data_IF_290956770330
#
_entry.id   IF_290956770330
#
_cell.length_a   1.000
_cell.length_b   1.000
_cell.length_c   1.000
_cell.angle_alpha   90.00
_cell.angle_beta   90.00
_cell.angle_gamma   90.00
#
_symmetry.space_group_name_H-M   'P 1'
#
loop_
_entity.id
_entity.type
_entity.pdbx_description
1 polymer ?
#
# COMPACT_ATOMS: atom_id res chain seq x y z
N UNK A 1 16.80 -4.74 -25.49
CA UNK A 1 16.55 -5.89 -25.58
C UNK A 1 16.45 -6.78 -26.58
N UNK A 2 15.59 -6.89 -27.32
CA UNK A 2 15.11 -7.53 -28.93
C UNK A 2 16.17 -7.12 -29.73
N UNK A 3 16.15 -5.51 -29.81
CA UNK A 3 17.25 -5.84 -30.93
C UNK A 3 18.51 -5.62 -30.62
N UNK A 4 19.11 -5.92 -29.48
CA UNK A 4 20.55 -6.01 -28.56
C UNK A 4 20.65 -7.63 -28.78
N UNK A 5 19.86 -8.61 -28.91
CA UNK A 5 19.93 -10.00 -29.00
C UNK A 5 19.56 -10.68 -26.99
N UNK A 6 19.70 -9.60 -26.82
CA UNK A 6 19.74 -9.87 -25.04
C UNK A 6 18.70 -10.92 -24.76
N UNK A 7 17.06 -10.84 -24.96
CA UNK A 7 16.12 -11.21 -24.84
C UNK A 7 15.65 -12.59 -24.56
N UNK A 8 16.31 -13.24 -25.65
CA UNK A 8 16.40 -14.78 -25.67
C UNK A 8 17.45 -15.56 -24.07
N UNK A 9 18.32 -14.69 -23.74
CA UNK A 9 19.17 -15.23 -22.99
C UNK A 9 18.61 -15.14 -21.52
N UNK A 10 17.57 -13.66 -21.50
CA UNK A 10 16.61 -13.32 -20.14
C UNK A 10 15.57 -14.05 -19.86
N UNK A 11 15.00 -14.52 -21.38
CA UNK A 11 13.99 -15.81 -21.54
C UNK A 11 14.25 -16.67 -20.85
N UNK A 12 15.12 -17.51 -20.84
CA UNK A 12 15.91 -18.46 -20.22
C UNK A 12 16.26 -18.70 -19.13
N UNK A 13 16.58 -17.53 -18.39
CA UNK A 13 16.98 -17.57 -16.96
C UNK A 13 15.47 -17.27 -16.28
N UNK A 14 14.05 -17.17 -17.13
CA UNK A 14 12.74 -16.91 -16.30
C UNK A 14 12.55 -15.45 -16.13
N UNK A 15 13.36 -14.66 -16.58
CA UNK A 15 12.98 -12.66 -16.96
C UNK A 15 12.04 -12.73 -18.09
N UNK A 16 11.01 -13.56 -18.45
CA UNK A 16 10.32 -13.31 -19.30
C UNK A 16 9.81 -12.04 -19.31
N UNK A 17 8.87 -11.29 -20.28
CA UNK A 17 8.32 -10.25 -20.26
C UNK A 17 6.97 -10.21 -19.81
N UNK A 18 6.20 -10.17 -18.54
CA UNK A 18 5.29 -10.08 -17.50
C UNK A 18 4.75 -9.01 -18.37
N UNK A 19 4.12 -8.12 -18.49
CA UNK A 19 3.45 -7.10 -18.94
C UNK A 19 4.44 -5.97 -18.95
N UNK A 20 3.89 -4.69 -19.21
CA UNK A 20 4.06 -3.19 -19.20
C UNK A 20 3.37 -2.62 -17.68
N UNK A 21 3.42 -2.66 -16.94
CA UNK A 21 2.78 -1.80 -15.65
C UNK A 21 4.02 -1.68 -15.01
N UNK A 22 3.34 -1.20 -13.72
CA UNK A 22 3.99 -1.20 -11.85
C UNK A 22 4.04 -2.74 -11.55
N UNK A 23 3.61 -3.37 -11.77
CA UNK A 23 3.52 -5.12 -11.53
C UNK A 23 3.90 -5.21 -9.82
N UNK A 24 4.94 -5.83 -10.16
CA UNK A 24 5.69 -6.17 -8.21
C UNK A 24 6.28 -4.94 -7.74
N UNK A 25 6.58 -4.21 -8.30
CA UNK A 25 7.45 -2.41 -7.52
C UNK A 25 5.52 -1.78 -7.01
N UNK A 26 4.49 -2.06 -7.17
CA UNK A 26 3.32 -1.84 -6.38
C UNK A 26 2.71 -2.85 -5.43
N UNK A 27 3.44 -3.81 -5.58
CA UNK A 27 2.99 -5.40 -4.92
C UNK A 27 2.16 -6.20 -5.53
N UNK A 28 1.44 -6.06 -6.62
CA UNK A 28 1.19 -6.98 -7.76
C UNK A 28 1.98 -8.06 -8.16
N UNK A 29 2.40 -8.53 -7.16
CA UNK A 29 3.95 -9.80 -7.84
C UNK A 29 3.09 -11.35 -7.91
N UNK A 30 1.98 -10.66 -7.58
CA UNK A 30 1.27 -12.63 -7.74
C UNK A 30 1.48 -13.60 -6.57
N UNK A 31 1.04 -14.60 -6.54
CA UNK A 31 1.64 -15.67 -5.67
C UNK A 31 2.58 -16.38 -5.62
N UNK A 32 3.42 -16.92 -4.63
CA UNK A 32 4.38 -17.80 -4.55
C UNK A 32 3.95 -19.04 -5.11
N UNK A 33 4.90 -19.93 -6.14
CA UNK A 33 4.14 -21.07 -6.07
C UNK A 33 3.72 -21.96 -4.30
N UNK A 34 3.06 -22.75 -4.21
CA UNK A 34 2.20 -23.23 -2.91
C UNK A 34 3.38 -23.91 -1.76
N UNK A 35 4.35 -25.01 -2.81
CA UNK A 35 5.13 -25.56 -2.11
C UNK A 35 6.23 -24.72 -1.42
N UNK A 36 6.59 -23.24 -1.71
CA UNK A 36 7.54 -22.34 -1.18
C UNK A 36 6.43 -21.31 -0.27
N UNK A 37 5.73 -21.02 -0.34
CA UNK A 37 4.56 -20.29 0.38
C UNK A 37 4.44 -21.20 1.47
N UNK A 38 4.28 -22.56 1.46
CA UNK A 38 4.11 -23.50 2.69
C UNK A 38 5.17 -23.65 3.58
N UNK A 39 6.52 -23.51 2.67
CA UNK A 39 7.85 -23.92 3.29
C UNK A 39 8.36 -22.62 4.48
N UNK A 40 7.70 -20.93 3.62
CA UNK A 40 8.44 -19.97 3.94
C UNK A 40 7.48 -19.95 5.84
N UNK A 41 6.44 -20.32 5.36
CA UNK A 41 5.30 -20.07 6.70
C UNK A 41 5.04 -21.02 7.74
N UNK A 42 6.00 -22.47 7.48
CA UNK A 42 5.88 -23.88 8.37
C UNK A 42 7.45 -23.84 9.51
N UNK A 43 8.58 -23.27 8.22
CA UNK A 43 9.83 -23.27 8.58
C UNK A 43 10.22 -21.72 9.19
N UNK A 44 9.02 -20.73 9.38
CA UNK A 44 9.07 -19.27 10.32
C UNK A 44 10.07 -18.89 9.32
N UNK A 45 10.91 -18.92 7.86
CA UNK A 45 11.67 -18.75 7.40
C UNK A 45 11.59 -17.00 6.81
N UNK A 46 12.87 -16.13 7.07
CA UNK A 46 12.63 -15.00 6.32
C UNK A 46 13.04 -14.92 5.23
N UNK A 47 12.27 -15.20 4.40
CA UNK A 47 12.32 -15.41 2.86
C UNK A 47 12.44 -13.83 2.45
N UNK A 48 13.61 -13.67 1.63
CA UNK A 48 14.04 -12.84 0.65
C UNK A 48 13.62 -11.91 -0.58
N UNK A 49 13.04 -10.81 -0.99
CA UNK A 49 12.89 -10.47 -2.46
C UNK A 49 14.00 -9.16 -2.79
N UNK A 50 14.65 -9.62 -4.08
CA UNK A 50 15.36 -8.47 -4.69
C UNK A 50 14.39 -7.80 -5.70
N UNK A 51 14.34 -6.51 -5.77
CA UNK A 51 13.85 -5.85 -6.87
C UNK A 51 14.35 -4.75 -7.46
N UNK A 52 14.34 -3.97 -8.51
CA UNK A 52 14.52 -3.16 -8.91
C UNK A 52 13.58 -2.04 -9.27
N UNK A 53 13.00 -1.96 -8.09
CA UNK A 53 11.89 -0.99 -7.48
C UNK A 53 12.67 0.40 -6.76
N UNK A 54 11.85 1.02 -6.18
CA UNK A 54 12.18 2.17 -5.28
C UNK A 54 11.56 2.24 -3.96
N UNK A 55 10.59 1.05 -3.63
CA UNK A 55 10.51 0.83 -1.99
C UNK A 55 10.18 -0.48 -1.77
N UNK A 56 10.75 -0.74 -0.60
CA UNK A 56 10.91 -2.08 0.04
C UNK A 56 9.98 -2.45 1.41
N UNK A 57 9.14 -1.42 1.99
CA UNK A 57 8.37 -2.05 2.82
C UNK A 57 8.13 -3.44 3.41
N UNK A 58 7.88 -3.82 4.19
CA UNK A 58 7.31 -5.10 4.86
C UNK A 58 5.63 -5.34 4.73
N UNK A 59 5.75 -5.82 4.02
CA UNK A 59 4.27 -6.35 3.47
C UNK A 59 4.03 -6.01 2.35
N UNK A 60 4.60 -5.18 1.80
CA UNK A 60 4.25 -4.49 0.41
C UNK A 60 4.43 -5.66 -0.82
N UNK A 61 6.02 -6.13 -1.10
CA UNK A 61 6.18 -6.81 -2.16
C UNK A 61 5.53 -8.25 -2.34
N UNK A 62 5.30 -8.95 -0.89
CA UNK A 62 4.66 -10.04 -1.40
C UNK A 62 4.07 -10.34 0.00
N UNK A 63 3.39 -10.77 0.09
CA UNK A 63 2.82 -11.38 1.29
C UNK A 63 4.00 -12.46 2.44
N UNK A 64 4.13 -12.81 1.82
CA UNK A 64 4.81 -14.27 1.95
C UNK A 64 6.63 -13.81 2.77
N UNK A 65 7.35 -12.34 2.01
CA UNK A 65 8.36 -11.73 1.98
C UNK A 65 8.36 -10.96 3.33
N UNK A 66 9.50 -11.57 4.04
CA UNK A 66 9.77 -10.18 5.11
C UNK A 66 11.00 -9.62 4.89
N UNK A 67 12.10 -9.54 4.32
CA UNK A 67 13.02 -8.74 4.43
C UNK A 67 13.41 -9.11 2.13
N UNK A 68 12.65 -7.51 2.01
CA UNK A 68 12.84 -6.60 0.41
C UNK A 68 14.06 -6.12 0.29
N UNK A 69 15.00 -6.11 -0.86
CA UNK A 69 15.94 -5.32 -1.61
C UNK A 69 16.63 -4.60 -2.09
N UNK A 70 16.72 -3.35 -2.05
CA UNK A 70 16.75 -2.62 -3.80
C UNK A 70 17.20 -2.96 -4.16
N UNK A 71 17.53 -2.98 -5.34
CA UNK A 71 18.94 -3.67 -6.23
C UNK A 71 18.84 -2.82 -7.68
N UNK A 72 19.68 -3.23 -8.24
CA UNK A 72 20.08 -2.50 -9.72
C UNK A 72 19.67 -3.76 -10.42
N UNK A 73 19.04 -3.50 -12.20
CA UNK A 73 18.65 -4.70 -12.51
C UNK A 73 19.82 -5.97 -12.52
N UNK A 74 20.48 -5.61 -13.16
CA UNK A 74 21.64 -6.73 -13.08
C UNK A 74 21.90 -7.43 -11.52
N UNK A 75 22.06 -6.67 -10.40
CA UNK A 75 21.83 -7.22 -9.30
C UNK A 75 20.84 -8.69 -8.95
N UNK A 76 19.79 -8.25 -9.87
CA UNK A 76 18.33 -8.86 -9.22
C UNK A 76 18.55 -10.07 -10.32
N UNK A 77 19.09 -10.30 -11.08
CA UNK A 77 19.66 -11.25 -11.97
C UNK A 77 20.86 -12.04 -11.22
N UNK A 78 21.35 -11.42 -10.71
CA UNK A 78 23.00 -11.97 -9.82
C UNK A 78 22.00 -12.92 -8.63
N UNK A 79 21.59 -12.13 -7.85
CA UNK A 79 20.51 -12.82 -6.60
C UNK A 79 20.02 -14.29 -7.03
N UNK A 80 18.95 -14.01 -8.09
CA UNK A 80 18.14 -15.21 -9.10
C UNK A 80 19.04 -16.46 -9.04
N UNK A 81 20.38 -16.02 -9.75
CA UNK A 81 21.25 -17.20 -10.20
C UNK A 81 22.09 -17.70 -8.84
N UNK A 82 21.97 -17.05 -7.69
CA UNK A 82 22.59 -17.61 -6.31
C UNK A 82 21.64 -17.71 -5.80
N UNK A 83 20.11 -17.55 -5.80
CA UNK A 83 19.42 -18.36 -4.93
C UNK A 83 19.17 -18.00 -3.66
N UNK A 84 20.01 -17.13 -2.93
CA UNK A 84 19.91 -16.55 -1.68
C UNK A 84 21.00 -14.99 -1.83
N UNK A 85 20.43 -14.33 -0.48
CA UNK A 85 20.58 -12.53 -0.48
C UNK A 85 21.73 -13.00 0.81
N UNK A 86 22.05 -14.05 0.96
CA UNK A 86 23.12 -14.36 2.52
C UNK A 86 24.74 -14.99 1.57
N UNK A 87 24.58 -13.96 0.71
CA UNK A 87 26.27 -14.67 -0.01
C UNK A 87 27.04 -13.18 -0.05
N UNK A 88 28.49 -13.59 -0.08
CA UNK A 88 29.46 -12.69 -0.32
C UNK A 88 29.87 -12.88 -1.81
N UNK A 89 29.22 -11.89 -2.96
CA UNK A 89 28.97 -12.24 -4.63
C UNK A 89 30.62 -11.90 -3.97
N UNK A 90 31.33 -11.00 -3.50
CA UNK A 90 32.77 -10.92 -4.53
C UNK A 90 33.83 -12.66 -3.82
N UNK A 91 33.28 -13.52 -2.88
CA UNK A 91 34.05 -14.24 -2.21
C UNK A 91 33.91 -15.41 -3.03
N UNK A 92 32.35 -15.30 -3.26
CA UNK A 92 31.46 -16.91 -3.60
C UNK A 92 31.01 -16.83 -4.93
N UNK A 93 30.88 -17.97 -5.42
CA UNK A 93 30.62 -18.09 -6.74
C UNK A 93 28.98 -18.02 -6.99
N UNK A 94 28.42 -17.54 -8.27
CA UNK A 94 27.16 -17.95 -8.28
C UNK A 94 27.02 -19.09 -8.59
N UNK A 95 27.62 -19.73 -8.96
CA UNK A 95 26.64 -21.37 -9.29
C UNK A 95 28.50 -22.33 -10.05
N UNK A 96 28.07 -23.53 -10.54
CA UNK A 96 28.97 -24.14 -11.34
C UNK A 96 28.54 -24.06 -12.67
N UNK A 97 29.52 -24.17 -13.39
CA UNK A 97 29.27 -24.51 -15.00
C UNK A 97 29.07 -26.03 -15.58
N UNK A 98 28.72 -26.09 -17.25
CA UNK A 98 28.71 -27.73 -17.09
C UNK A 98 29.58 -28.42 -16.62
N UNK A 99 31.07 -28.01 -16.50
CA UNK A 99 32.00 -29.05 -16.30
C UNK A 99 32.24 -28.78 -14.32
N UNK A 100 31.37 -28.22 -14.02
CA UNK A 100 31.70 -28.22 -12.43
C UNK A 100 32.72 -26.62 -11.88
N UNK A 101 33.13 -26.07 -12.68
CA UNK A 101 33.98 -24.51 -12.23
C UNK A 101 32.99 -24.26 -11.97
N UNK A 102 33.50 -23.43 -10.58
CA UNK A 102 33.29 -22.26 -10.20
C UNK A 102 32.84 -20.97 -10.79
N UNK A 103 31.84 -20.00 -11.01
CA UNK A 103 31.44 -18.81 -11.58
C UNK A 103 31.17 -17.63 -10.73
N UNK A 104 32.23 -16.39 -10.61
CA UNK A 104 32.06 -15.76 -9.85
C UNK A 104 31.11 -14.83 -10.33
N UNK A 105 30.62 -13.83 -9.95
CA UNK A 105 29.89 -12.38 -10.36
C UNK A 105 30.78 -11.62 -11.27
N UNK A 106 32.34 -11.49 -11.25
CA UNK A 106 33.09 -10.65 -11.52
C UNK A 106 33.61 -11.16 -13.28
N UNK A 107 33.04 -12.63 -13.15
CA UNK A 107 33.50 -12.77 -14.44
C UNK A 107 32.34 -13.16 -15.45
N UNK A 108 31.21 -12.94 -14.77
CA UNK A 108 29.51 -12.50 -15.30
C UNK A 108 29.18 -10.74 -15.81
N UNK A 109 29.57 -9.89 -14.76
CA UNK A 109 29.33 -8.65 -15.07
C UNK A 109 29.72 -7.94 -15.93
N UNK A 110 29.07 -6.63 -16.60
CA UNK A 110 29.27 -6.48 -17.76
C UNK A 110 30.10 -5.05 -18.00
N UNK A 111 31.14 -4.72 -18.50
CA UNK A 111 31.87 -3.47 -18.61
C UNK A 111 30.95 -2.30 -18.85
N UNK A 112 31.38 -1.31 -18.16
CA UNK A 112 30.53 0.42 -18.98
C UNK A 112 30.53 0.46 -20.54
N UNK A 113 31.13 -0.12 -20.71
CA UNK A 113 32.23 -0.31 -22.17
C UNK A 113 31.14 -1.23 -22.98
N UNK A 114 30.87 -2.14 -22.18
CA UNK A 114 30.02 -3.51 -23.21
C UNK A 114 28.91 -2.72 -22.91
N UNK A 115 28.24 -1.92 -21.60
CA UNK A 115 26.97 -1.46 -21.81
C UNK A 115 26.57 -0.72 -23.09
N UNK A 116 27.50 0.23 -22.93
CA UNK A 116 27.66 1.79 -23.67
C UNK A 116 27.28 1.03 -25.40
N UNK A 117 28.31 0.11 -25.76
CA UNK A 117 28.08 -0.05 -26.91
C UNK A 117 26.69 -0.93 -27.43
N UNK A 118 26.14 -1.21 -26.68
CA UNK A 118 24.99 -2.15 -26.62
C UNK A 118 23.40 -0.85 -26.59
N UNK A 119 23.79 0.11 -25.91
CA UNK A 119 22.88 1.27 -25.76
C UNK A 119 23.16 2.36 -27.13
N UNK A 120 23.71 1.74 -28.02
CA UNK A 120 23.58 1.88 -29.70
C UNK A 120 22.29 1.72 -30.26
N UNK A 121 22.20 0.53 -30.03
CA UNK A 121 20.90 -0.32 -30.45
C UNK A 121 19.55 0.47 -29.81
N UNK A 122 19.62 1.58 -29.06
CA UNK A 122 18.14 2.39 -28.81
C UNK A 122 18.35 3.39 -30.04
N UNK A 123 17.40 3.62 -30.77
CA UNK A 123 17.05 4.87 -31.88
C UNK A 123 16.01 5.17 -31.74
N UNK A 124 16.27 6.82 -32.47
CA UNK A 124 14.76 8.00 -32.40
C UNK A 124 13.36 7.19 -32.88
N UNK A 125 13.38 6.04 -34.00
CA UNK A 125 12.46 5.13 -34.50
C UNK A 125 12.00 4.79 -33.43
N UNK A 126 12.10 3.55 -32.73
CA UNK A 126 11.69 2.92 -31.48
C UNK A 126 10.80 4.20 -30.81
N UNK A 127 10.54 4.62 -30.33
CA UNK A 127 10.40 5.92 -29.57
C UNK A 127 9.06 6.46 -30.65
N UNK A 128 9.24 6.90 -31.79
CA UNK A 128 8.04 6.77 -32.92
C UNK A 128 7.02 6.08 -33.10
N UNK A 129 7.77 4.77 -32.92
CA UNK A 129 6.76 3.58 -33.39
C UNK A 129 6.54 3.06 -32.16
N UNK A 130 6.36 3.45 -30.91
CA UNK A 130 5.48 2.78 -29.72
C UNK A 130 5.06 3.79 -29.49
N UNK A 131 5.37 5.23 -29.56
CA UNK A 131 4.29 6.32 -29.07
C UNK A 131 3.74 6.93 -30.15
N UNK A 132 3.29 6.63 -31.72
CA UNK A 132 2.89 6.60 -32.58
C UNK A 132 1.52 6.42 -32.58
N UNK A 133 1.41 5.58 -31.95
CA UNK A 133 -0.19 4.87 -31.73
C UNK A 133 -0.90 4.71 -30.43
N UNK A 134 -0.51 5.68 -29.53
CA UNK A 134 -1.18 5.40 -27.87
C UNK A 134 -2.32 5.54 -27.83
N UNK A 135 -3.50 6.09 -28.69
CA UNK A 135 -4.58 6.25 -28.44
C UNK A 135 -5.60 4.79 -29.47
N UNK A 136 -4.60 4.44 -30.32
CA UNK A 136 -5.74 3.37 -31.40
C UNK A 136 -4.71 1.72 -30.87
N UNK A 137 -4.09 1.91 -30.49
CA UNK A 137 -2.97 0.56 -30.68
C UNK A 137 -3.61 -0.54 -29.48
N UNK A 138 -4.52 -0.40 -29.05
CA UNK A 138 -5.32 -1.84 -28.49
C UNK A 138 -6.64 -1.60 -29.07
N UNK A 139 -6.96 -2.58 -30.08
CA UNK A 139 -8.71 -3.28 -30.35
C UNK A 139 -9.67 -3.31 -28.83
N UNK A 140 -8.77 -3.54 -28.26
CA UNK A 140 -9.34 -4.14 -26.64
C UNK A 140 -10.05 -2.88 -26.06
N UNK A 141 -9.35 -2.27 -25.80
CA UNK A 141 -9.22 -0.89 -25.11
C UNK A 141 -10.57 0.14 -26.03
N UNK A 142 -9.99 0.02 -27.24
CA UNK A 142 -11.21 0.82 -28.45
C UNK A 142 -12.42 0.05 -28.73
N UNK A 143 -12.71 -1.05 -28.17
CA UNK A 143 -13.41 -1.63 -28.32
C UNK A 143 -15.06 -1.70 -26.91
N UNK A 144 -14.21 -0.91 -25.96
CA UNK A 144 -15.00 -0.48 -24.50
C UNK A 144 -16.39 0.31 -24.88
N UNK A 145 -17.91 -0.31 -24.62
CA UNK A 145 -18.70 0.81 -25.22
C UNK A 145 -18.11 2.09 -23.91
N UNK A 146 -18.66 3.06 -24.56
CA UNK A 146 -18.57 4.56 -23.85
C UNK A 146 -20.44 4.92 -23.47
N UNK A 147 -21.13 5.11 -22.98
CA UNK A 147 -21.84 5.64 -22.63
C UNK A 147 -21.29 7.31 -22.54
N UNK A 148 -22.89 7.93 -23.47
CA UNK A 148 -22.23 9.62 -23.39
C UNK A 148 -23.07 10.54 -22.51
N UNK A 149 -22.85 11.29 -22.48
CA UNK A 149 -23.40 12.79 -21.63
C UNK A 149 -22.47 12.92 -20.69
N UNK A 150 -22.88 13.90 -19.78
CA UNK A 150 -22.28 15.05 -19.06
C UNK A 150 -22.06 14.20 -17.21
N UNK A 151 -23.43 13.70 -17.06
CA UNK A 151 -23.41 12.88 -15.59
C UNK A 151 -22.96 11.02 -16.16
N UNK A 152 -22.52 11.33 -14.74
CA UNK A 152 -22.25 9.94 -14.56
C UNK A 152 -23.09 8.56 -13.90
N UNK A 153 -23.96 7.72 -14.20
CA UNK A 153 -24.76 6.67 -14.00
C UNK A 153 -24.68 5.80 -13.10
N UNK A 154 -24.39 6.40 -11.91
CA UNK A 154 -23.95 4.88 -11.05
C UNK A 154 -24.81 3.52 -11.11
N UNK A 155 -24.23 2.94 -10.93
CA UNK A 155 -24.75 1.35 -11.20
C UNK A 155 -24.86 0.53 -9.33
N UNK A 156 -25.94 0.17 -8.83
CA UNK A 156 -26.08 0.22 -7.75
C UNK A 156 -25.14 -1.55 -6.92
N UNK A 157 -25.01 -2.29 -8.47
CA UNK A 157 -24.95 -3.44 -8.50
C UNK A 157 -23.16 -3.52 -8.81
N UNK A 158 -22.65 -2.58 -9.17
CA UNK A 158 -21.33 -2.36 -9.21
C UNK A 158 -20.43 -2.54 -8.04
N UNK A 159 -19.56 -3.23 -8.05
CA UNK A 159 -18.65 -3.64 -6.89
C UNK A 159 -17.44 -2.81 -7.66
N UNK A 160 -17.14 -1.93 -8.37
CA UNK A 160 -15.96 -1.51 -8.91
C UNK A 160 -16.07 0.33 -8.72
N UNK A 161 -17.08 1.11 -8.98
CA UNK A 161 -17.49 2.27 -9.29
C UNK A 161 -18.92 2.56 -8.11
N UNK A 162 -18.83 3.24 -6.97
CA UNK A 162 -20.00 3.80 -6.19
C UNK A 162 -19.63 5.25 -6.03
N UNK A 163 -20.93 5.91 -6.00
CA UNK A 163 -21.44 7.19 -5.51
C UNK A 163 -21.14 7.35 -4.09
N UNK A 164 -19.35 8.11 -3.78
CA UNK A 164 -19.11 8.27 -2.23
C UNK A 164 -20.03 9.71 -2.08
N UNK A 165 -20.21 8.98 -0.32
CA UNK A 165 -20.78 10.30 0.46
C UNK A 165 -20.20 11.26 0.86
N UNK A 166 -19.08 11.84 -0.11
CA UNK A 166 -18.43 13.05 0.60
C UNK A 166 -19.16 14.11 0.36
N UNK A 167 -20.31 14.22 -0.41
CA UNK A 167 -20.42 15.59 -0.90
C UNK A 167 -22.40 14.96 -0.84
N UNK A 168 -23.10 14.22 -0.13
CA UNK A 168 -23.94 14.01 0.50
C UNK A 168 -24.45 15.12 1.22
N UNK A 169 -23.89 15.77 1.52
CA UNK A 169 -24.91 16.77 3.05
C UNK A 169 -24.13 18.01 2.63
N UNK A 170 -23.41 18.28 1.58
CA UNK A 170 -22.72 19.70 1.15
C UNK A 170 -23.92 20.43 0.62
N UNK A 171 -24.10 21.72 1.77
CA UNK A 171 -24.72 23.30 1.42
C UNK A 171 -23.98 23.68 0.91
N UNK A 172 -24.69 25.11 0.45
CA UNK A 172 -23.79 26.10 -0.17
C UNK A 172 -23.08 27.20 1.41
N UNK A 173 -23.54 27.07 2.38
CA UNK A 173 -22.85 27.99 3.33
C UNK A 173 -22.37 26.32 4.04
N UNK A 174 -21.16 26.60 4.22
CA UNK A 174 -20.60 25.73 5.48
C UNK A 174 -20.84 25.61 6.40
N UNK A 175 -21.28 24.80 7.38
CA UNK A 175 -21.23 24.66 9.20
C UNK A 175 -20.16 25.36 9.93
N UNK A 176 -20.51 25.98 10.72
CA UNK A 176 -19.09 26.38 11.49
C UNK A 176 -18.67 25.40 11.92
N UNK A 177 -17.36 25.44 12.40
CA UNK A 177 -16.54 24.63 12.78
C UNK A 177 -16.87 24.37 14.48
N UNK A 178 -16.59 22.80 14.73
CA UNK A 178 -16.83 22.58 16.17
C UNK A 178 -15.98 22.13 16.62
N UNK A 179 -15.93 22.33 18.12
CA UNK A 179 -14.71 21.47 19.26
C UNK A 179 -15.47 19.85 18.75
N UNK A 180 -14.47 19.05 18.94
CA UNK A 180 -14.20 18.04 19.25
C UNK A 180 -14.43 17.30 20.58
N UNK A 181 -15.86 17.05 21.02
CA UNK A 181 -15.71 16.92 22.77
C UNK A 181 -16.34 14.67 23.15
N UNK A 182 -15.36 14.72 23.69
CA UNK A 182 -15.59 13.23 23.97
C UNK A 182 -14.54 12.03 23.29
N UNK A 183 -14.31 12.24 22.58
CA UNK A 183 -13.40 11.46 21.23
C UNK A 183 -13.07 10.43 22.32
N UNK A 184 -13.36 9.23 21.61
CA UNK A 184 -12.58 7.82 21.85
C UNK A 184 -11.05 7.95 20.57
N UNK A 185 -10.25 7.64 20.83
CA UNK A 185 -9.18 6.81 20.22
C UNK A 185 -9.54 6.04 19.84
N UNK A 186 -8.92 5.25 18.48
CA UNK A 186 -9.30 4.62 17.43
C UNK A 186 -8.28 3.27 17.13
N UNK A 187 -6.74 3.72 17.40
CA UNK A 187 -5.77 3.30 17.19
C UNK A 187 -4.75 4.70 18.12
N UNK A 188 -3.70 3.84 18.75
CA UNK A 188 -2.29 4.19 18.78
C UNK A 188 -1.55 3.58 18.34
N UNK A 189 -0.75 4.44 17.46
CA UNK A 189 0.30 3.87 16.33
C UNK A 189 1.85 4.78 16.59
N UNK A 190 2.45 3.93 16.07
CA UNK A 190 4.16 4.22 16.32
C UNK A 190 5.05 4.84 15.54
N UNK A 191 6.05 4.36 15.18
CA UNK A 191 7.15 5.67 14.20
C UNK A 191 6.60 5.08 13.12
N UNK A 192 7.10 5.97 11.66
CA UNK A 192 6.90 5.54 10.48
C UNK A 192 5.68 4.97 9.94
N UNK A 193 4.64 5.16 10.16
CA UNK A 193 3.08 4.01 9.59
C UNK A 193 3.04 5.16 8.29
N UNK A 194 3.46 3.90 7.87
CA UNK A 194 3.68 5.00 5.86
C UNK A 194 1.64 4.73 5.46
N UNK A 195 1.83 5.60 4.32
CA UNK A 195 0.15 5.12 3.79
C UNK A 195 -0.30 4.18 3.07
N UNK A 196 1.30 2.46 3.15
CA UNK A 196 0.37 1.26 2.79
C UNK A 196 -0.44 0.86 4.35
N UNK A 197 0.02 1.14 5.45
CA UNK A 197 -0.31 0.50 6.58
C UNK A 197 -1.72 0.94 6.91
N UNK A 198 -1.73 2.97 6.48
CA UNK A 198 -3.49 3.15 6.52
C UNK A 198 -4.37 3.11 5.27
N UNK A 199 -3.78 2.77 4.54
CA UNK A 199 -4.59 2.59 2.93
C UNK A 199 -3.92 1.58 1.89
N UNK A 200 -3.86 0.16 2.51
CA UNK A 200 -3.29 -0.97 1.78
C UNK A 200 -3.40 -0.73 -0.05
N UNK A 201 -3.12 -1.11 -0.50
CA UNK A 201 -3.13 -1.31 -2.20
C UNK A 201 -3.52 -2.87 -3.08
N UNK A 202 -2.52 -3.88 -1.98
CA UNK A 202 -2.67 -5.16 -2.40
C UNK A 202 -3.63 -6.02 -2.10
N UNK A 203 -3.22 -7.35 -1.98
CA UNK A 203 -4.54 -8.19 -1.53
C UNK A 203 -5.73 -7.93 -0.81
N UNK A 204 -6.71 -8.64 -1.17
CA UNK A 204 -8.07 -8.08 0.27
C UNK A 204 -8.36 -9.58 0.61
N UNK A 205 -7.91 -9.90 1.80
CA UNK A 205 -8.07 -11.15 2.89
C UNK A 205 -9.26 -11.61 2.76
N UNK A 206 -9.44 -13.13 2.52
CA UNK A 206 -11.15 -13.28 2.90
C UNK A 206 -11.54 -12.77 4.31
N UNK A 207 -11.06 -12.71 5.20
CA UNK A 207 -11.90 -12.80 6.32
C UNK A 207 -11.77 -11.47 6.89
N UNK A 208 -11.20 -10.55 6.26
CA UNK A 208 -10.96 -8.99 6.22
C UNK A 208 -12.44 -8.27 6.50
N UNK A 209 -12.79 -7.21 6.60
CA UNK A 209 -13.79 -6.53 6.99
C UNK A 209 -14.56 -6.34 5.19
N UNK A 210 -13.15 -5.87 4.23
CA UNK A 210 -14.16 -5.68 2.70
C UNK A 210 -13.73 -7.05 2.26
N UNK A 211 -13.31 -8.73 2.78
CA UNK A 211 -13.77 -9.80 1.60
C UNK A 211 -14.93 -10.28 2.28
N UNK A 212 -15.27 -10.02 3.96
CA UNK A 212 -16.49 -10.22 3.79
C UNK A 212 -17.83 -9.64 3.29
N UNK A 213 -17.35 -8.32 2.44
CA UNK A 213 -18.52 -7.36 2.22
C UNK A 213 -18.67 -7.91 0.30
N UNK A 214 -17.45 -8.30 -0.20
CA UNK A 214 -17.14 -8.47 -1.36
C UNK A 214 -18.02 -9.77 -1.20
N UNK A 215 -17.40 -10.97 -0.31
CA UNK A 215 -18.25 -12.38 -0.42
C UNK A 215 -19.72 -12.35 -0.29
N UNK A 216 -20.23 -11.26 0.68
CA UNK A 216 -21.84 -11.14 0.65
C UNK A 216 -22.56 -10.41 -0.56
N UNK A 217 -21.57 -9.82 -1.59
CA UNK A 217 -21.79 -10.02 -2.90
C UNK A 217 -22.09 -10.52 -3.86
N UNK A 218 -21.38 -11.47 -3.30
CA UNK A 218 -21.50 -13.00 -4.11
C UNK A 218 -20.43 -13.14 -5.04
N UNK A 219 -19.12 -12.24 -4.74
CA UNK A 219 -17.97 -12.09 -5.28
C UNK A 219 -17.04 -13.61 -4.61
N UNK A 220 -16.39 -14.19 -5.32
CA UNK A 220 -15.37 -14.95 -5.16
C UNK A 220 -14.00 -14.52 -4.56
N UNK A 221 -12.89 -15.16 -3.53
CA UNK A 221 -11.67 -14.23 -3.23
C UNK A 221 -11.01 -14.52 -4.72
N UNK A 222 -10.94 -15.13 -5.66
CA UNK A 222 -10.51 -15.30 -6.96
C UNK A 222 -10.62 -13.75 -7.70
N UNK A 223 -11.87 -13.60 -7.42
CA UNK A 223 -12.58 -11.91 -7.94
C UNK A 223 -12.31 -11.04 -7.29
N UNK A 224 -12.11 -11.23 -6.19
CA UNK A 224 -11.73 -9.72 -5.03
C UNK A 224 -10.67 -8.57 -5.64
N UNK A 225 -9.68 -9.42 -6.54
CA UNK A 225 -8.67 -8.62 -6.84
C UNK A 225 -8.07 -7.56 -5.78
N UNK A 226 -7.80 -6.57 -5.88
CA UNK A 226 -6.60 -5.71 -4.92
C UNK A 226 -7.29 -4.78 -4.86
N UNK A 227 -6.91 -4.15 -3.20
CA UNK A 227 -7.35 -2.42 -2.90
C UNK A 227 -7.11 -1.55 -3.78
N UNK A 228 -6.19 -1.57 -4.79
CA UNK A 228 -5.90 -0.74 -5.89
C UNK A 228 -6.77 -0.79 -6.71
N UNK A 229 -7.52 -1.51 -6.90
CA UNK A 229 -8.47 -1.73 -8.13
C UNK A 229 -9.61 -1.36 -7.79
N UNK A 230 -9.82 -0.91 -6.53
CA UNK A 230 -11.10 -1.06 -5.54
C UNK A 230 -11.43 0.52 -5.40
N UNK A 231 -10.50 1.33 -5.74
CA UNK A 231 -10.40 2.99 -5.11
C UNK A 231 -11.45 3.75 -5.82
N UNK A 232 -12.45 3.20 -6.94
CA UNK A 232 -13.66 3.85 -7.03
C UNK A 232 -14.89 3.10 -6.00
N UNK A 233 -14.64 2.43 -5.12
CA UNK A 233 -15.60 1.92 -4.23
C UNK A 233 -15.58 2.30 -2.35
N UNK A 234 -16.08 3.81 -2.42
CA UNK A 234 -15.56 3.79 -0.87
C UNK A 234 -16.19 2.38 0.37
N UNK A 235 -17.41 1.70 -0.39
CA UNK A 235 -17.37 0.73 0.57
C UNK A 235 -16.45 -0.48 1.17
N UNK A 236 -15.72 -0.43 0.06
CA UNK A 236 -14.34 -1.26 0.22
C UNK A 236 -13.21 -0.58 0.48
N UNK A 237 -13.16 0.74 0.32
CA UNK A 237 -11.99 1.01 0.72
C UNK A 237 -11.61 1.63 2.07
N UNK A 238 -13.06 1.97 2.64
CA UNK A 238 -13.37 2.66 4.20
C UNK A 238 -12.85 0.91 4.68
N UNK A 239 -13.42 -0.10 4.89
CA UNK A 239 -13.21 -1.35 5.09
C UNK A 239 -11.78 -1.61 5.39
N UNK A 240 -11.06 -1.57 4.31
CA UNK A 240 -9.58 -1.69 3.77
C UNK A 240 -8.48 -0.69 4.68
N UNK A 241 -9.65 0.26 5.11
CA UNK A 241 -8.60 1.87 6.29
C UNK A 241 -7.60 1.35 7.76
N UNK A 242 -6.82 1.29 7.50
CA UNK A 242 -5.81 0.55 8.43
C UNK A 242 -6.02 -0.86 8.91
N UNK A 243 -6.06 -1.31 7.26
CA UNK A 243 -6.39 -3.22 7.53
C UNK A 243 -5.23 -3.89 6.95
N UNK A 244 -3.73 -3.33 7.42
CA UNK A 244 -2.67 -3.77 6.79
C UNK A 244 -2.08 -4.65 7.58
N UNK A 245 -1.83 -5.73 6.95
CA UNK A 245 -1.39 -7.28 7.94
C UNK A 245 -0.20 -6.87 9.10
N UNK A 246 0.49 -5.84 8.56
CA UNK A 246 1.48 -5.69 9.50
C UNK A 246 1.04 -4.16 10.52
N UNK A 247 0.33 -3.85 10.17
CA UNK A 247 -0.19 -2.40 10.75
C UNK A 247 0.04 -2.73 12.70
N UNK A 248 0.68 -1.89 13.52
CA UNK A 248 1.10 -1.95 14.50
C UNK A 248 0.35 -1.38 15.89
N UNK A 249 -0.65 -2.00 16.46
CA UNK A 249 -1.44 -0.66 17.16
C UNK A 249 -1.09 -0.71 19.04
N UNK A 250 -0.43 0.08 19.18
CA UNK A 250 0.04 0.07 20.26
C UNK A 250 -1.12 0.07 22.21
N UNK A 251 -2.37 -0.16 21.51
CA UNK A 251 -3.50 -0.71 22.31
C UNK A 251 -4.07 -1.87 22.12
N UNK A 252 -2.85 -2.80 21.56
CA UNK A 252 -3.20 -4.13 21.15
C UNK A 252 -1.55 -4.66 21.06
N UNK A 253 -0.54 -4.70 22.17
CA UNK A 253 0.32 -5.25 22.22
C UNK A 253 0.88 -6.68 21.67
N UNK A 254 1.80 -6.86 20.66
CA UNK A 254 2.10 -7.73 20.56
C UNK A 254 1.17 -8.69 19.48
N UNK A 255 0.14 -8.13 18.73
CA UNK A 255 -0.52 -8.31 17.72
C UNK A 255 -0.03 -7.26 16.81
N UNK A 256 0.13 -7.96 15.04
CA UNK A 256 -0.01 -7.18 13.98
C UNK A 256 -1.25 -7.46 13.24
N UNK A 257 -1.63 -6.69 12.74
CA UNK A 257 -2.62 -6.46 11.90
C UNK A 257 -4.00 -5.55 11.72
N UNK A 258 -4.85 -5.06 10.85
CA UNK A 258 -6.11 -3.89 11.29
C UNK A 258 -6.73 -4.22 12.69
N UNK A 259 -5.99 -3.90 13.52
CA UNK A 259 -7.36 -4.24 15.05
C UNK A 259 -7.19 -3.45 16.10
N UNK A 260 -8.30 -3.60 16.56
CA UNK A 260 -7.83 -2.57 18.00
C UNK A 260 -8.99 -2.97 18.96
N UNK A 261 -9.33 -2.53 19.73
CA UNK A 261 -10.03 -2.32 21.15
C UNK A 261 -10.83 -1.68 20.86
N UNK A 262 -12.40 -1.83 20.84
CA UNK A 262 -13.46 -1.31 21.35
C UNK A 262 -13.45 -1.18 22.84
N UNK A 263 -13.05 0.19 23.34
CA UNK A 263 -12.56 0.81 24.86
C UNK A 263 -13.96 0.96 25.91
N UNK A 264 -15.43 0.84 25.56
CA UNK A 264 -16.17 0.80 26.13
C UNK A 264 -16.44 -0.67 26.23
N UNK A 265 -15.96 -1.66 25.86
CA UNK A 265 -17.09 -3.26 25.89
C UNK A 265 -15.35 -4.10 26.24
N UNK A 266 -14.04 -3.55 25.74
CA UNK A 266 -13.21 -4.32 25.90
C UNK A 266 -12.78 -5.65 24.83
N UNK A 267 -13.74 -5.13 23.92
CA UNK A 267 -13.53 -6.44 22.83
C UNK A 267 -12.39 -5.91 22.25
N UNK A 268 -11.59 -7.04 21.33
CA UNK A 268 -10.55 -6.81 20.38
C UNK A 268 -11.39 -6.87 19.25
N UNK A 269 -11.39 -6.32 18.11
CA UNK A 269 -12.22 -6.32 17.01
C UNK A 269 -11.40 -5.18 15.83
N UNK A 270 -11.65 -5.84 14.35
CA UNK A 270 -10.75 -5.23 13.14
C UNK A 270 -11.41 -3.55 13.27
N UNK A 271 -10.26 -2.62 13.05
CA UNK A 271 -10.10 -1.10 13.06
C UNK A 271 -11.54 -0.59 12.38
N UNK A 272 -12.03 -0.96 11.20
CA UNK A 272 -13.41 -0.88 10.82
C UNK A 272 -14.91 -1.45 11.78
N UNK A 273 -14.83 -2.30 12.42
CA UNK A 273 -16.00 -2.61 13.02
C UNK A 273 -15.97 -1.95 14.30
N UNK A 274 -14.71 -1.41 14.44
CA UNK A 274 -14.84 -0.59 15.80
C UNK A 274 -15.36 1.06 15.55
N UNK A 275 -15.35 1.22 14.33
CA UNK A 275 -14.95 2.35 13.77
C UNK A 275 -16.92 2.57 13.72
N UNK A 276 -17.33 1.92 13.08
CA UNK A 276 -18.72 1.26 12.76
C UNK A 276 -19.77 1.69 14.33
N UNK A 277 -19.02 0.34 15.24
CA UNK A 277 -19.58 0.89 16.47
C UNK A 277 -19.61 2.07 17.28
N UNK A 278 -18.83 2.88 17.49
CA UNK A 278 -18.51 4.12 17.80
C UNK A 278 -19.56 4.97 16.91
N UNK A 279 -19.85 5.20 15.63
CA UNK A 279 -20.20 5.66 14.83
C UNK A 279 -22.00 5.38 15.23
N UNK A 280 -22.01 4.17 15.02
CA UNK A 280 -23.61 3.86 16.31
C UNK A 280 -23.45 4.94 17.23
N UNK A 281 -22.80 4.90 18.11
CA UNK A 281 -22.72 5.33 19.45
C UNK A 281 -22.71 7.01 19.81
N UNK A 282 -22.66 7.24 18.01
CA UNK A 282 -22.47 9.13 17.90
C UNK A 282 -21.03 9.50 18.61
N UNK A 283 -20.10 8.59 18.65
CA UNK A 283 -18.67 9.12 19.43
C UNK A 283 -17.76 9.59 18.49
N UNK A 284 -17.16 10.92 18.27
CA UNK A 284 -15.94 11.16 17.39
C UNK A 284 -14.79 9.90 17.81
N UNK A 285 -14.15 10.25 16.40
CA UNK A 285 -12.38 9.22 16.94
C UNK A 285 -11.60 10.11 16.38
N UNK A 286 -10.17 9.86 17.14
CA UNK A 286 -9.05 10.29 16.92
C UNK A 286 -7.97 9.11 16.72
N UNK A 287 -6.95 9.46 15.82
CA UNK A 287 -5.73 8.55 15.88
C UNK A 287 -4.10 9.49 16.26
N UNK A 288 -4.07 8.85 17.87
CA UNK A 288 -2.57 9.19 18.10
C UNK A 288 -1.08 8.33 16.98
N UNK A 289 -0.67 8.95 16.54
CA UNK A 289 0.68 8.86 16.07
C UNK A 289 2.44 9.02 16.51
N UNK A 290 3.54 8.29 16.08
CA UNK A 290 4.50 8.85 16.39
C UNK A 290 4.93 9.89 15.21
N UNK A 291 6.25 9.79 15.34
CA UNK A 291 6.78 10.70 13.73
C UNK A 291 6.94 9.84 12.63
N UNK A 292 6.52 10.69 11.52
CA UNK A 292 6.71 10.23 9.99
C UNK A 292 5.59 10.13 9.32
N UNK A 293 4.41 9.96 9.97
CA UNK A 293 3.27 9.75 9.49
C UNK A 293 2.40 9.97 8.71
N UNK A 294 2.72 8.95 7.79
CA UNK A 294 1.70 9.49 6.54
C UNK A 294 2.91 8.62 5.56
N UNK A 295 4.03 8.22 5.78
CA UNK A 295 5.62 8.24 5.12
C UNK A 295 4.99 7.27 3.55
N UNK A 296 5.57 7.87 2.38
CA UNK A 296 5.46 6.36 1.53
C UNK A 296 4.49 7.11 0.05
N UNK A 297 3.54 6.51 0.02
CA UNK A 297 2.74 6.89 -1.28
C UNK A 297 1.88 8.07 -0.67
N UNK A 298 1.62 8.60 -2.39
CA UNK A 298 0.57 9.62 -2.50
C UNK A 298 -0.98 9.00 -2.87
N UNK A 299 -1.40 8.45 -1.51
CA UNK A 299 -2.70 8.11 -1.83
C UNK A 299 -3.95 8.80 -0.84
N UNK A 300 -4.55 9.53 -1.38
CA UNK A 300 -5.64 10.37 -1.15
C UNK A 300 -6.30 9.35 -0.37
N UNK A 301 -6.78 8.15 -0.41
CA UNK A 301 -7.50 7.25 0.54
C UNK A 301 -7.09 6.98 1.67
N UNK A 302 -5.56 7.30 2.25
CA UNK A 302 -5.32 7.16 3.45
C UNK A 302 -6.03 8.47 4.17
N UNK A 303 -6.23 9.41 3.65
CA UNK A 303 -7.59 10.41 3.96
C UNK A 303 -8.51 10.43 4.25
N UNK A 304 -9.07 9.90 2.79
CA UNK A 304 -10.93 9.45 2.74
C UNK A 304 -11.16 8.27 3.91
N UNK A 305 -10.47 7.22 3.60
CA UNK A 305 -10.83 5.95 4.38
C UNK A 305 -10.74 6.75 6.32
N UNK A 306 -9.92 7.53 6.37
CA UNK A 306 -9.63 8.34 7.92
C UNK A 306 -10.77 8.63 8.29
N UNK A 307 -11.16 9.52 6.86
CA UNK A 307 -12.58 10.44 7.60
C UNK A 307 -13.68 9.71 7.43
N UNK A 308 -13.98 8.84 6.78
CA UNK A 308 -14.84 7.69 6.34
C UNK A 308 -15.11 6.68 7.65
N UNK A 309 -14.45 6.68 8.63
CA UNK A 309 -14.07 5.67 9.82
C UNK A 309 -14.92 6.55 10.64
N UNK A 310 -14.93 7.50 10.58
CA UNK A 310 -15.58 8.81 11.59
C UNK A 310 -14.46 9.52 12.71
N UNK A 311 -13.10 9.44 11.98
CA UNK A 311 -11.82 10.39 12.41
C UNK A 311 -12.26 11.73 12.38
N UNK A 312 -11.99 12.57 13.38
CA UNK A 312 -12.19 14.35 13.48
C UNK A 312 -10.53 14.47 13.25
N UNK A 313 -9.50 13.97 13.92
CA UNK A 313 -8.46 14.19 14.34
C UNK A 313 -7.42 13.77 14.20
N UNK A 314 -5.79 13.82 13.63
CA UNK A 314 -5.04 12.73 14.01
C UNK A 314 -3.86 13.70 14.92
N UNK A 315 -3.35 13.17 16.00
CA UNK A 315 -2.42 13.52 16.93
C UNK A 315 -0.88 13.26 16.51
N UNK A 316 -0.20 13.30 15.81
CA UNK A 316 1.34 12.97 15.47
C UNK A 316 2.33 13.40 16.09
N UNK A 317 3.38 12.92 16.29
CA UNK A 317 4.79 13.97 16.18
C UNK A 317 4.86 14.19 15.49
N UNK A 318 5.02 14.00 14.27
CA UNK A 318 5.63 14.34 13.13
C UNK A 318 4.87 14.16 11.67
N UNK A 319 4.31 14.68 10.61
CA UNK A 319 3.96 14.50 9.62
C UNK A 319 4.74 14.28 8.14
N UNK A 320 4.62 13.10 7.19
CA UNK A 320 4.84 13.30 6.10
C UNK A 320 3.72 14.66 5.25
N UNK A 321 4.55 15.45 4.45
CA UNK A 321 4.27 16.36 3.84
C UNK A 321 2.89 16.21 3.11
N UNK A 322 2.73 15.58 2.01
CA UNK A 322 1.72 14.89 1.27
C UNK A 322 0.57 14.20 1.74
N UNK A 323 0.59 13.79 3.25
CA UNK A 323 -0.26 12.81 3.71
C UNK A 323 -1.11 13.93 4.41
N UNK A 324 0.07 14.94 5.59
CA UNK A 324 -0.76 16.03 6.13
C UNK A 324 -1.53 16.89 5.00
N UNK A 325 -1.26 16.88 3.97
CA UNK A 325 -2.11 18.03 3.13
C UNK A 325 -3.59 17.49 2.34
N UNK A 326 -3.23 15.66 2.27
CA UNK A 326 -4.42 15.21 2.52
C UNK A 326 -5.19 15.03 3.53
N UNK A 327 -4.94 14.96 4.63
CA UNK A 327 -5.84 14.97 6.06
C UNK A 327 -6.25 16.50 5.99
N UNK A 328 -5.99 17.53 5.87
CA UNK A 328 -6.21 19.13 5.61
C UNK A 328 -7.46 19.07 4.85
N UNK A 329 -6.59 18.45 3.21
CA UNK A 329 -8.34 18.46 1.99
C UNK A 329 -9.36 17.77 2.29
N UNK A 330 -9.18 16.28 3.28
CA UNK A 330 -10.57 15.90 3.51
C UNK A 330 -11.16 16.48 4.60
N UNK A 331 -10.20 17.42 5.50
CA UNK A 331 -11.45 17.75 6.80
C UNK A 331 -10.61 17.37 7.79
N UNK A 332 -9.75 16.42 8.26
CA UNK A 332 -9.04 15.70 9.26
C UNK A 332 -8.16 16.46 10.02
N UNK A 333 -8.43 16.99 11.37
CA UNK A 333 -7.51 17.72 11.69
C UNK A 333 -6.23 17.17 11.96
N UNK A 334 -5.12 17.76 11.50
CA UNK A 334 -3.54 17.16 11.53
C UNK A 334 -2.99 18.33 12.69
N UNK A 335 -3.42 17.41 14.05
CA UNK A 335 -2.18 18.13 15.34
C UNK A 335 -1.14 17.39 15.59
N UNK A 336 -0.08 18.24 16.07
CA UNK A 336 0.98 17.67 16.58
C UNK A 336 1.44 18.17 17.47
N UNK A 337 1.97 17.31 18.11
CA UNK A 337 2.67 17.80 19.83
C UNK A 337 3.43 18.61 19.65
N UNK A 338 3.65 19.12 20.84
CA UNK A 338 4.68 20.23 20.99
C UNK A 338 5.94 19.50 21.14
N UNK A 339 6.99 20.49 20.66
CA UNK A 339 8.47 19.88 20.77
C UNK A 339 8.87 19.04 22.28
N UNK A 340 9.28 18.22 21.96
CA UNK A 340 9.73 17.14 23.19
C UNK A 340 8.56 16.29 24.06
N UNK A 341 7.47 16.25 23.10
CA UNK A 341 6.17 15.78 24.03
C UNK A 341 5.80 14.90 22.96
N UNK A 342 5.10 13.66 23.26
CA UNK A 342 4.58 12.66 22.52
C UNK A 342 3.80 11.65 23.44
N UNK A 343 3.43 10.58 23.13
CA UNK A 343 2.29 9.73 23.47
C UNK A 343 2.90 9.20 24.98
N UNK A 344 3.52 8.53 24.88
CA UNK A 344 4.45 8.15 25.78
C UNK A 344 4.60 9.35 27.60
N UNK A 345 5.30 10.40 26.63
CA UNK A 345 5.68 11.18 28.16
C UNK A 345 4.71 12.19 28.43
N UNK A 346 3.41 11.52 27.57
CA UNK A 346 1.97 12.52 28.50
C UNK A 346 0.89 11.38 28.73
N UNK A 347 1.95 9.94 29.06
CA UNK A 347 0.94 9.04 29.37
C UNK A 347 -0.25 8.58 28.67
N UNK A 348 0.02 8.81 27.45
CA UNK A 348 -1.56 8.65 26.74
C UNK A 348 -1.54 7.52 26.32
N UNK A 349 -2.66 5.95 26.55
CA UNK A 349 -2.76 5.03 26.61
C UNK A 349 -3.61 4.62 25.57
N UNK A 350 -4.64 5.55 24.98
CA UNK A 350 -5.77 5.22 23.91
C UNK A 350 -7.28 4.95 24.58
N UNK A 351 -6.98 4.70 26.28
CA UNK A 351 -7.94 4.36 26.63
C UNK A 351 -8.96 5.53 27.59
N UNK A 352 -8.51 6.73 27.08
CA UNK A 352 -8.71 7.73 27.28
C UNK A 352 -10.28 8.90 26.21
N UNK A 353 -10.64 9.19 26.98
CA UNK A 353 -11.62 10.72 26.30
C UNK A 353 -10.87 11.75 26.09
N UNK A 354 -10.64 12.20 24.73
CA UNK A 354 -10.03 13.67 24.21
C UNK A 354 -11.22 14.72 23.97
N UNK A 355 -10.65 15.69 24.52
CA UNK A 355 -11.13 16.87 23.80
C UNK A 355 -10.76 17.49 22.79
N UNK A 356 -10.23 18.53 22.27
CA UNK A 356 -10.23 19.51 21.02
C UNK A 356 -11.13 20.32 21.40
N UNK A 357 -10.74 21.67 21.96
CA UNK A 357 -10.82 22.92 22.10
C UNK A 357 -10.63 23.66 21.52
N UNK A 358 -11.28 25.09 21.15
CA UNK A 358 -10.45 26.05 20.55
C UNK A 358 -10.62 25.94 18.66
N UNK A 359 -11.57 24.99 18.46
CA UNK A 359 -11.86 24.81 16.92
C UNK A 359 -12.71 25.77 16.40
N UNK A 360 -14.00 25.87 17.08
CA UNK A 360 -14.89 26.84 17.14
C UNK A 360 -14.67 28.28 17.01
N UNK A 361 -13.21 28.64 17.13
CA UNK A 361 -12.88 30.37 17.42
C UNK A 361 -11.98 30.57 16.71
N UNK A 362 -11.00 30.25 16.98
CA UNK A 362 -9.90 30.54 16.02
C UNK A 362 -8.93 29.93 14.93
N UNK A 363 -9.29 29.00 14.50
CA UNK A 363 -8.81 28.55 13.32
C UNK A 363 -9.51 28.86 12.15
N UNK A 364 -8.54 29.59 11.33
CA UNK A 364 -9.31 29.94 9.93
C UNK A 364 -8.91 29.16 8.81
#
# INVERSE_FOLDING_TARGET
LQKAGLMKDLDSLGFNLVGYGCTTCIGNSGPLPPAVSKAVNEGKLVAAAVLSGNRNFEGRVNPDVKANYLASPPLVVAYALAGTTDIDLTKEPLGRDKGGRPVMLAELWPTQKEVAELEDSIGAQMFRSSYGNVFDGNPTWNAIPVPGGDLFEFKDESTYIQDPPFFASLTLEPKPLLDILGARVLAVLGDSVTTDHISPAGDIALNSPAGRYLASKGIEKRDFNSYGSRRGNDRVMVRGTFANIRLKNLMVPGVEGGVTVHVPSGERMDIYDAAERYRAEGTPLVVIAGKEYGSGSSRDWAAKGTLLLGVRAVLAESYERIHRSNLVGMGVLPLQFKAGQNAESLGLTGLEKLTIAGIAGELR
#
